data_IF_971703355462
#
_entry.id   IF_971703355462
#
_cell.length_a   1.000
_cell.length_b   1.000
_cell.length_c   1.000
_cell.angle_alpha   90.00
_cell.angle_beta   90.00
_cell.angle_gamma   90.00
#
_symmetry.space_group_name_H-M   'P 1'
#
loop_
_entity.id
_entity.type
_entity.pdbx_description
1 polymer ?
#
# COMPACT_ATOMS: atom_id res chain seq x y z
N UNK A 1 -55.09 -28.67 1.69
CA UNK A 1 -55.47 -28.04 3.26
C UNK A 1 -54.92 -29.05 3.89
N UNK A 2 -53.89 -28.74 4.65
CA UNK A 2 -53.76 -28.82 6.14
C UNK A 2 -52.03 -28.80 6.38
N UNK A 3 -52.18 -27.52 7.38
CA UNK A 3 -50.55 -26.60 8.01
C UNK A 3 -50.82 -27.29 9.19
N UNK A 4 -49.64 -27.98 9.41
CA UNK A 4 -49.12 -28.54 10.82
C UNK A 4 -47.93 -28.10 11.00
N UNK A 5 -48.28 -27.28 12.26
CA UNK A 5 -47.13 -26.36 13.08
C UNK A 5 -46.33 -27.43 13.74
N UNK A 6 -45.42 -27.04 13.90
CA UNK A 6 -44.93 -27.56 15.45
C UNK A 6 -43.81 -26.23 15.90
N UNK A 7 -44.43 -26.45 17.02
CA UNK A 7 -43.86 -25.16 17.94
C UNK A 7 -43.41 -25.63 18.79
N UNK A 8 -41.66 -25.34 18.82
CA UNK A 8 -40.85 -26.33 20.02
C UNK A 8 -40.30 -24.48 20.60
N UNK A 9 -41.25 -23.98 21.71
CA UNK A 9 -40.35 -23.12 22.51
C UNK A 9 -39.67 -24.19 23.58
N UNK A 10 -38.15 -23.69 23.12
CA UNK A 10 -37.30 -23.82 23.80
C UNK A 10 -36.77 -22.60 24.84
N UNK A 11 -37.54 -22.34 25.97
CA UNK A 11 -37.21 -21.45 27.17
C UNK A 11 -35.97 -21.85 27.95
N UNK A 12 -34.84 -21.58 28.31
CA UNK A 12 -34.12 -21.71 29.57
C UNK A 12 -33.07 -21.43 29.60
N UNK A 13 -32.32 -19.93 29.98
CA UNK A 13 -31.32 -20.12 30.79
C UNK A 13 -29.83 -20.10 30.21
N UNK A 14 -29.54 -18.65 29.51
CA UNK A 14 -28.00 -18.52 30.18
C UNK A 14 -26.46 -18.81 29.58
N UNK A 15 -26.45 -17.83 28.32
CA UNK A 15 -24.76 -18.10 27.83
C UNK A 15 -24.85 -16.15 27.76
N UNK A 16 -23.81 -15.77 28.70
CA UNK A 16 -23.40 -14.57 28.43
C UNK A 16 -22.85 -13.79 27.20
N UNK A 17 -22.28 -12.16 27.01
CA UNK A 17 -21.63 -12.08 25.90
C UNK A 17 -20.52 -12.31 26.18
N UNK A 18 -20.21 -12.43 24.45
CA UNK A 18 -18.98 -12.12 24.61
C UNK A 18 -18.98 -11.89 22.69
N UNK A 19 -18.88 -10.37 22.61
CA UNK A 19 -18.71 -10.30 21.25
C UNK A 19 -17.19 -9.92 20.70
N UNK A 20 -17.47 -10.38 19.57
CA UNK A 20 -15.92 -10.35 18.44
C UNK A 20 -16.40 -10.58 17.24
N UNK A 21 -17.30 -9.34 16.36
CA UNK A 21 -16.25 -8.70 14.98
C UNK A 21 -15.52 -9.10 14.32
N UNK A 22 -15.85 -9.51 13.35
CA UNK A 22 -15.25 -9.55 12.18
C UNK A 22 -13.88 -10.30 11.98
N UNK A 23 -14.02 -10.75 10.48
CA UNK A 23 -13.49 -10.98 9.91
C UNK A 23 -11.62 -11.34 9.81
N UNK A 24 -11.24 -12.58 10.68
CA UNK A 24 -9.64 -12.95 10.65
C UNK A 24 -8.95 -13.51 9.12
N UNK A 25 -8.84 -11.89 8.63
CA UNK A 25 -8.27 -12.62 7.33
C UNK A 25 -6.68 -12.64 7.82
N UNK A 26 -6.41 -13.99 7.82
CA UNK A 26 -4.94 -14.16 8.49
C UNK A 26 -4.06 -13.86 7.67
N UNK A 27 -3.28 -12.19 7.83
CA UNK A 27 -2.23 -11.95 7.42
C UNK A 27 -0.75 -12.62 8.31
N UNK A 28 -0.33 -13.85 7.36
CA UNK A 28 0.68 -14.59 7.85
C UNK A 28 1.62 -13.85 7.87
N UNK A 29 2.33 -13.71 9.26
CA UNK A 29 3.83 -13.14 9.52
C UNK A 29 5.00 -14.05 9.58
N UNK A 30 5.84 -14.19 8.25
CA UNK A 30 6.79 -14.84 8.63
C UNK A 30 8.37 -14.61 7.14
N UNK A 31 9.07 -14.24 7.77
CA UNK A 31 10.63 -14.05 7.02
C UNK A 31 10.96 -13.69 5.70
N UNK A 32 10.06 -13.12 4.43
CA UNK A 32 10.66 -13.29 2.92
C UNK A 32 11.47 -12.19 2.70
N UNK A 33 12.54 -12.60 2.03
CA UNK A 33 13.49 -11.96 1.30
C UNK A 33 12.85 -11.74 0.10
N UNK A 34 13.33 -10.66 -0.65
CA UNK A 34 12.74 -9.77 -2.09
C UNK A 34 12.00 -11.19 -2.97
N UNK A 35 10.56 -11.18 -2.20
CA UNK A 35 9.41 -11.95 -3.31
C UNK A 35 8.94 -11.19 -3.98
N UNK A 36 8.99 -10.08 -4.91
CA UNK A 36 7.69 -9.29 -5.62
C UNK A 36 7.19 -10.08 -6.14
N UNK A 37 6.24 -10.93 -5.26
CA UNK A 37 4.89 -11.97 -5.72
C UNK A 37 3.78 -10.76 -5.91
N UNK A 38 3.15 -11.03 -6.85
CA UNK A 38 2.08 -10.59 -7.67
C UNK A 38 0.37 -11.14 -6.40
N UNK A 39 0.92 -11.68 -5.30
CA UNK A 39 0.31 -12.29 -4.88
C UNK A 39 -0.46 -11.22 -3.66
N UNK A 40 -1.82 -10.51 -3.88
CA UNK A 40 -2.62 -9.57 -3.63
C UNK A 40 -2.36 -10.50 -1.93
N UNK A 41 -1.66 -9.91 -0.95
CA UNK A 41 -2.10 -10.27 0.60
C UNK A 41 -3.05 -8.89 0.96
N UNK A 42 -3.66 -9.46 0.85
CA UNK A 42 -4.99 -8.48 1.53
C UNK A 42 -4.50 -8.21 2.98
N UNK A 43 -4.62 -7.29 3.06
CA UNK A 43 -4.73 -5.91 4.68
C UNK A 43 -3.22 -6.13 5.32
N UNK A 44 -2.31 -5.42 4.88
CA UNK A 44 -1.55 -4.23 5.56
C UNK A 44 -1.42 -3.10 5.99
N UNK A 45 -2.20 -2.41 7.02
CA UNK A 45 -3.02 -0.89 7.26
C UNK A 45 -2.82 0.18 6.37
N UNK A 46 -3.76 0.34 5.63
CA UNK A 46 -3.25 2.25 4.83
C UNK A 46 -2.67 3.02 5.48
N UNK A 47 -1.37 2.56 5.15
CA UNK A 47 -0.08 3.45 5.69
C UNK A 47 -0.50 5.23 4.93
N UNK A 48 -1.28 5.98 6.06
CA UNK A 48 -1.51 7.43 5.42
C UNK A 48 -0.59 7.98 5.93
N UNK A 49 1.03 7.88 4.74
CA UNK A 49 2.26 9.00 5.25
C UNK A 49 1.73 9.84 4.19
N UNK A 50 2.39 11.21 4.21
CA UNK A 50 2.68 12.07 3.13
C UNK A 50 3.88 11.78 2.70
N UNK A 51 4.34 11.92 1.54
CA UNK A 51 4.86 11.66 0.42
C UNK A 51 5.56 12.56 0.03
N UNK A 52 6.72 13.27 0.02
CA UNK A 52 7.28 14.96 -0.59
C UNK A 52 7.62 14.39 -1.64
N UNK A 53 7.47 14.61 -2.91
CA UNK A 53 7.60 14.56 -4.36
C UNK A 53 8.83 15.43 -4.56
N UNK A 54 10.44 15.06 -4.20
CA UNK A 54 11.18 16.49 -4.20
C UNK A 54 12.48 15.74 -5.80
N UNK A 55 12.44 16.30 -6.69
CA UNK A 55 12.91 15.71 -7.84
C UNK A 55 14.12 16.92 -8.11
N UNK A 56 15.42 16.65 -7.87
CA UNK A 56 16.13 17.54 -8.59
C UNK A 56 15.94 17.58 -10.10
N UNK A 57 15.71 19.42 -11.08
CA UNK A 57 15.71 19.02 -11.90
C UNK A 57 16.94 20.55 -12.60
N UNK A 58 17.43 19.55 -13.72
CA UNK A 58 18.72 20.24 -14.48
C UNK A 58 18.08 21.47 -15.29
N UNK A 59 18.62 22.57 -15.91
CA UNK A 59 18.19 23.86 -16.50
C UNK A 59 17.40 23.33 -17.84
N UNK A 60 17.23 22.01 -18.33
CA UNK A 60 17.07 21.70 -19.76
C UNK A 60 15.99 20.38 -19.19
N UNK A 61 15.12 20.20 -20.22
CA UNK A 61 14.10 19.42 -20.22
C UNK A 61 14.42 17.64 -20.39
N UNK A 62 15.81 17.66 -20.91
CA UNK A 62 16.21 16.17 -20.91
C UNK A 62 16.84 15.39 -19.45
N UNK A 63 16.55 14.57 -19.27
CA UNK A 63 16.71 13.96 -17.64
C UNK A 63 18.06 13.43 -17.59
N UNK A 64 18.87 14.21 -17.99
CA UNK A 64 20.00 13.51 -18.04
C UNK A 64 20.77 14.23 -16.23
N UNK A 65 20.54 15.45 -16.03
CA UNK A 65 20.94 15.61 -14.39
C UNK A 65 19.72 15.31 -13.35
N UNK A 66 18.58 14.53 -13.73
CA UNK A 66 17.28 14.61 -12.76
C UNK A 66 17.62 13.39 -12.34
N UNK A 67 17.46 13.55 -10.72
CA UNK A 67 17.64 13.08 -9.72
C UNK A 67 16.58 12.86 -8.10
N UNK A 68 16.20 11.77 -7.61
CA UNK A 68 15.61 12.06 -6.27
C UNK A 68 16.42 12.45 -5.32
N UNK A 69 15.87 13.69 -4.86
CA UNK A 69 16.35 14.14 -3.52
C UNK A 69 15.81 12.97 -2.15
N UNK A 70 17.00 13.56 -1.15
CA UNK A 70 17.16 12.25 -0.22
C UNK A 70 15.89 12.18 0.35
N UNK A 71 15.57 13.92 0.91
CA UNK A 71 14.12 13.59 1.23
C UNK A 71 13.16 12.91 0.29
N UNK A 72 12.74 12.71 -0.66
CA UNK A 72 11.54 11.35 -1.45
C UNK A 72 12.02 10.24 -1.16
N UNK A 73 13.22 9.77 -0.68
CA UNK A 73 13.66 8.83 -0.63
C UNK A 73 13.47 8.12 0.66
N UNK A 74 13.51 8.83 1.53
CA UNK A 74 13.82 8.59 2.90
C UNK A 74 12.29 8.62 2.95
N UNK A 75 11.15 9.55 2.70
CA UNK A 75 10.08 9.36 3.10
C UNK A 75 9.56 8.08 2.28
N UNK A 76 9.66 7.54 1.21
CA UNK A 76 9.30 6.14 0.27
C UNK A 76 10.02 5.08 1.87
N UNK A 77 10.97 5.36 2.21
CA UNK A 77 11.23 4.17 2.98
C UNK A 77 10.59 4.14 4.53
N UNK A 78 10.26 5.60 4.81
CA UNK A 78 9.09 5.54 5.90
C UNK A 78 7.94 4.96 5.56
N UNK A 79 7.50 4.80 4.10
CA UNK A 79 6.24 3.91 4.10
C UNK A 79 6.60 2.58 3.72
N UNK A 80 7.38 2.24 3.75
CA UNK A 80 7.46 0.98 4.06
C UNK A 80 8.65 0.12 3.05
N UNK A 81 9.50 0.58 1.70
CA UNK A 81 9.91 0.61 1.12
C UNK A 81 11.66 0.16 1.51
N UNK A 82 12.14 -0.89 0.93
CA UNK A 82 14.05 -0.81 1.19
C UNK A 82 14.32 0.38 0.83
N UNK A 83 15.40 0.74 1.26
CA UNK A 83 16.19 1.70 0.36
C UNK A 83 16.68 1.43 -1.22
N UNK A 84 16.95 0.77 -1.65
CA UNK A 84 16.92 0.22 -2.76
C UNK A 84 15.84 0.35 -3.97
N UNK A 85 14.96 0.01 -3.32
CA UNK A 85 13.31 -0.08 -4.09
C UNK A 85 12.79 1.07 -3.95
N UNK A 86 13.43 2.19 -2.80
CA UNK A 86 12.64 3.24 -2.78
C UNK A 86 13.61 4.59 -3.66
N UNK A 87 14.94 4.01 -3.77
CA UNK A 87 15.80 4.94 -4.82
C UNK A 87 15.57 4.73 -6.12
N UNK A 88 15.16 3.11 -6.31
CA UNK A 88 14.68 2.63 -7.65
C UNK A 88 13.63 3.24 -8.10
N UNK A 89 12.87 3.71 -7.20
CA UNK A 89 11.54 3.83 -7.67
C UNK A 89 11.59 5.76 -7.99
N UNK A 90 12.05 6.05 -6.71
CA UNK A 90 12.14 7.61 -6.83
C UNK A 90 13.04 8.18 -8.05
N UNK A 91 14.21 7.27 -8.70
CA UNK A 91 14.85 7.90 -9.87
C UNK A 91 13.46 7.72 -10.84
N UNK A 92 13.18 6.22 -11.34
CA UNK A 92 11.83 6.34 -11.99
C UNK A 92 11.13 7.29 -12.37
N UNK A 93 10.65 7.70 -11.23
CA UNK A 93 9.40 8.70 -11.29
C UNK A 93 10.48 10.15 -11.47
N UNK A 94 11.18 10.52 -11.38
CA UNK A 94 12.37 11.46 -11.40
C UNK A 94 13.15 11.67 -12.97
N UNK A 95 13.67 10.73 -13.53
CA UNK A 95 13.65 11.02 -14.81
C UNK A 95 12.32 10.39 -15.93
N UNK A 96 11.30 10.78 -15.54
CA UNK A 96 10.41 10.72 -16.18
C UNK A 96 10.11 12.12 -17.43
N UNK A 97 10.51 11.95 -18.06
CA UNK A 97 10.57 13.53 -19.20
C UNK A 97 9.07 14.28 -19.66
N UNK A 98 7.89 12.65 -19.52
CA UNK A 98 6.31 13.39 -19.68
C UNK A 98 6.01 13.86 -18.62
N UNK A 99 6.50 14.12 -17.27
CA UNK A 99 6.18 14.49 -15.94
C UNK A 99 6.58 15.84 -15.57
N UNK A 100 7.52 16.09 -16.67
CA UNK A 100 8.55 17.99 -16.17
C UNK A 100 6.99 18.41 -16.15
N UNK A 101 7.28 19.37 -14.68
CA UNK A 101 6.33 20.44 -14.73
C UNK A 101 4.87 20.48 -14.60
N UNK A 102 4.85 18.49 -14.48
CA UNK A 102 3.34 18.43 -13.66
C UNK A 102 3.08 17.40 -12.67
N UNK A 103 2.87 18.19 -11.47
CA UNK A 103 3.15 17.99 -10.42
C UNK A 103 1.80 16.53 -10.18
N UNK A 104 0.75 17.01 -10.77
CA UNK A 104 -0.66 15.88 -10.40
C UNK A 104 -0.58 14.28 -11.22
N UNK A 105 0.60 14.69 -12.38
CA UNK A 105 0.78 13.43 -13.48
C UNK A 105 2.17 13.21 -12.60
N UNK A 106 2.83 13.50 -12.00
CA UNK A 106 3.91 12.80 -10.69
C UNK A 106 2.89 12.25 -9.70
N UNK A 107 2.40 12.87 -8.88
CA UNK A 107 1.82 12.30 -7.83
C UNK A 107 0.57 10.99 -8.60
N UNK A 108 -0.13 11.18 -9.58
CA UNK A 108 -0.48 9.90 -10.26
C UNK A 108 0.17 8.97 -10.59
N UNK A 109 1.97 9.24 -10.92
CA UNK A 109 2.16 7.89 -11.22
C UNK A 109 3.19 7.04 -10.28
N UNK A 110 3.24 8.18 -8.86
CA UNK A 110 3.37 7.28 -7.94
C UNK A 110 2.63 6.42 -7.33
N UNK A 111 1.31 6.73 -7.29
CA UNK A 111 0.43 6.68 -6.49
C UNK A 111 0.11 5.03 -7.94
N UNK A 112 0.48 5.09 -8.75
CA UNK A 112 -0.04 3.76 -9.77
C UNK A 112 1.72 3.16 -9.34
N UNK A 113 2.57 3.76 -9.39
CA UNK A 113 3.90 2.63 -9.57
C UNK A 113 3.80 2.05 -8.04
N UNK A 114 3.20 2.56 -6.62
CA UNK A 114 3.14 2.11 -5.87
C UNK A 114 1.65 1.33 -5.46
N UNK A 115 0.53 1.10 -6.40
CA UNK A 115 -0.07 0.28 -6.19
C UNK A 115 0.31 -1.09 -7.08
N UNK A 116 1.14 -0.83 -7.95
CA UNK A 116 1.55 -2.17 -8.88
C UNK A 116 2.52 -2.69 -8.45
N UNK A 117 3.61 -1.86 -7.53
CA UNK A 117 4.54 -2.91 -6.94
C UNK A 117 4.50 -2.17 -5.08
N UNK A 118 3.92 -2.90 -3.95
CA UNK A 118 3.19 -2.39 -2.83
C UNK A 118 5.13 -2.60 -2.18
N UNK A 119 4.89 -1.73 -1.25
CA UNK A 119 6.11 -2.37 -0.08
C UNK A 119 5.91 -3.51 0.54
N UNK A 120 7.09 -4.38 0.72
CA UNK A 120 7.21 -5.50 1.17
C UNK A 120 7.17 -5.34 2.21
N UNK A 121 7.08 -6.36 3.65
CA UNK A 121 6.84 -6.21 5.07
C UNK A 121 8.10 -6.42 5.07
N UNK A 122 8.38 -5.28 6.31
CA UNK A 122 9.47 -4.95 7.10
C UNK A 122 9.83 -5.69 8.35
#
# INVERSE_FOLDING_TARGET
MKTIAITAAALLTGMAFAGAAQAGTSCYTGPVGRDHVNNQTVCGPTRKQQIHIDCFRGPWRETIWDHPQGSFVDDLVAFGYDYGDANGLATQICKNESLVGNPDGLRRELLKAIANDPPGPN
#
